data_IF_783453612441
#
_entry.id   IF_783453612441
#
_cell.length_a   1.000
_cell.length_b   1.000
_cell.length_c   1.000
_cell.angle_alpha   90.00
_cell.angle_beta   90.00
_cell.angle_gamma   90.00
#
_symmetry.space_group_name_H-M   'P 1'
#
loop_
_entity.id
_entity.type
_entity.pdbx_description
1 polymer ?
#
# COMPACT_ATOMS: atom_id res chain seq x y z
N UNK A 1 -12.25 4.73 -7.74
CA UNK A 1 -11.47 5.60 -7.84
C UNK A 1 -11.15 6.37 -6.40
N UNK A 2 -12.64 7.54 -5.86
CA UNK A 2 -12.41 8.12 -4.60
C UNK A 2 -13.03 7.23 -3.13
N UNK A 3 -13.08 6.24 -2.86
CA UNK A 3 -13.46 5.22 -2.01
C UNK A 3 -12.03 4.67 -1.69
N UNK A 4 -11.28 4.33 -2.82
CA UNK A 4 -9.43 3.82 -2.69
C UNK A 4 -8.64 4.83 -2.39
N UNK A 5 -9.01 6.21 -2.70
CA UNK A 5 -8.48 7.43 -2.77
C UNK A 5 -8.53 7.70 -1.28
N UNK A 6 -9.65 7.53 -0.15
CA UNK A 6 -10.21 8.17 0.85
C UNK A 6 -8.77 7.43 1.67
N UNK A 7 -8.56 5.91 1.67
CA UNK A 7 -8.01 4.98 2.12
C UNK A 7 -6.38 5.61 2.36
N UNK A 8 -6.05 6.07 0.49
CA UNK A 8 -4.81 5.96 0.55
C UNK A 8 -4.53 7.45 1.74
N UNK A 9 -5.38 8.66 1.28
CA UNK A 9 -5.19 9.84 2.20
C UNK A 9 -5.32 9.63 3.54
N UNK A 10 -6.23 8.78 3.71
CA UNK A 10 -6.14 8.44 5.31
C UNK A 10 -4.88 7.91 6.10
N UNK A 11 -4.17 7.14 4.99
CA UNK A 11 -2.45 6.42 5.31
C UNK A 11 -1.99 8.04 5.23
N UNK A 12 -1.92 8.99 4.59
CA UNK A 12 -1.11 9.92 4.52
C UNK A 12 -1.11 10.48 3.35
N UNK A 13 -1.08 9.32 2.17
CA UNK A 13 -0.62 9.91 1.10
C UNK A 13 -1.79 11.14 0.62
N UNK A 14 -0.57 12.01 -0.32
CA UNK A 14 -1.54 13.43 -0.93
C UNK A 14 -0.31 14.21 -1.69
N UNK A 15 -0.56 15.22 -2.04
CA UNK A 15 0.27 16.58 -2.80
C UNK A 15 1.12 16.67 -2.16
N UNK A 16 2.49 16.56 -3.21
CA UNK A 16 3.36 16.65 -3.60
C UNK A 16 4.34 14.87 -2.75
N UNK A 17 3.24 13.92 -2.41
CA UNK A 17 4.31 12.98 -2.71
C UNK A 17 4.51 12.35 -4.41
N UNK A 18 5.36 11.28 -4.57
CA UNK A 18 5.75 10.71 -5.82
C UNK A 18 5.92 9.48 -5.15
N UNK A 19 4.82 8.61 -5.69
CA UNK A 19 4.29 7.34 -5.44
C UNK A 19 4.82 6.77 -6.51
N UNK A 20 5.67 5.17 -6.84
CA UNK A 20 5.98 4.46 -7.71
C UNK A 20 5.49 3.28 -7.22
N UNK A 21 4.35 2.86 -8.13
CA UNK A 21 3.41 1.83 -7.64
C UNK A 21 3.61 0.15 -8.27
N UNK A 22 3.76 -0.96 -7.40
CA UNK A 22 4.93 -2.19 -7.83
C UNK A 22 3.25 -2.80 -8.20
N UNK A 23 2.40 -2.98 -8.03
CA UNK A 23 1.35 -3.88 -8.25
C UNK A 23 1.13 -4.59 -10.30
N UNK A 24 0.72 -5.32 -10.31
CA UNK A 24 0.63 -6.04 -11.91
C UNK A 24 -0.46 -5.36 -12.34
N UNK A 25 -0.57 -4.58 -13.50
CA UNK A 25 -1.52 -3.97 -14.00
C UNK A 25 -1.94 -5.05 -15.47
N UNK A 26 -1.28 -6.23 -15.56
CA UNK A 26 -2.18 -7.12 -16.15
C UNK A 26 -3.02 -7.93 -15.75
N UNK A 27 -4.13 -7.88 -16.72
CA UNK A 27 -5.31 -8.76 -15.77
C UNK A 27 -6.01 -9.27 -14.33
N UNK A 28 -4.78 -7.62 -13.40
CA UNK A 28 -5.36 -7.32 -11.65
C UNK A 28 -6.04 -6.51 -11.70
N UNK A 29 -6.91 -6.22 -10.88
CA UNK A 29 -7.49 -5.23 -10.31
C UNK A 29 -6.92 -4.42 -9.88
N UNK A 30 -5.77 -4.78 -8.76
CA UNK A 30 -4.82 -4.08 -7.66
C UNK A 30 -3.92 -2.99 -8.75
N UNK A 31 -3.65 -3.81 -9.93
CA UNK A 31 -2.99 -2.71 -10.85
C UNK A 31 -3.46 -1.45 -10.86
N UNK A 32 -4.35 -1.43 -11.81
CA UNK A 32 -5.36 -0.34 -11.98
C UNK A 32 -5.94 0.76 -11.22
N UNK A 33 -7.20 -0.49 -10.41
CA UNK A 33 -8.04 0.46 -9.36
C UNK A 33 -7.17 0.85 -8.21
N UNK A 34 -5.92 0.57 -8.19
CA UNK A 34 -5.38 0.54 -6.73
C UNK A 34 -4.31 2.48 -7.06
N UNK A 35 -3.88 1.94 -8.89
CA UNK A 35 -3.72 3.74 -9.14
C UNK A 35 -4.26 4.67 -9.44
N UNK A 36 -5.89 4.20 -9.95
CA UNK A 36 -6.26 5.13 -9.70
C UNK A 36 -7.17 5.79 -8.60
N UNK A 37 -6.59 4.84 -7.15
CA UNK A 37 -6.58 5.39 -6.15
C UNK A 37 -6.01 5.96 -5.67
N UNK A 38 -4.53 5.80 -5.94
CA UNK A 38 -2.99 6.74 -5.44
C UNK A 38 -3.71 7.74 -6.32
N UNK A 39 -3.71 7.79 -7.36
CA UNK A 39 -3.94 10.03 -7.77
C UNK A 39 -5.01 10.40 -7.79
N UNK A 40 -5.77 9.59 -7.01
CA UNK A 40 -7.10 10.24 -6.53
C UNK A 40 -6.78 11.77 -5.02
N UNK A 41 -5.76 10.46 -4.60
CA UNK A 41 -5.25 11.58 -3.59
C UNK A 41 -4.43 13.18 -4.14
N UNK A 42 -4.23 13.31 -5.23
CA UNK A 42 -3.65 14.26 -5.49
C UNK A 42 -1.74 14.06 -5.89
N UNK A 43 -1.27 12.77 -5.40
CA UNK A 43 -0.18 12.17 -5.56
C UNK A 43 0.64 12.03 -6.74
N UNK A 44 1.77 12.63 -7.39
CA UNK A 44 2.13 11.64 -8.61
C UNK A 44 2.40 10.73 -8.33
N UNK A 45 1.81 9.41 -9.26
CA UNK A 45 1.67 8.19 -9.64
C UNK A 45 2.84 7.91 -10.66
N UNK A 46 3.62 6.80 -10.09
CA UNK A 46 4.54 6.06 -11.21
C UNK A 46 4.24 4.71 -11.69
N UNK A 47 3.90 4.38 -12.64
CA UNK A 47 2.67 3.02 -12.72
C UNK A 47 4.20 2.35 -13.53
N UNK A 48 4.73 1.72 -12.74
CA UNK A 48 6.28 0.91 -12.84
C UNK A 48 5.14 -0.37 -13.01
N UNK A 49 4.54 -1.31 -11.97
CA UNK A 49 4.15 -3.01 -12.22
C UNK A 49 4.77 -3.68 -11.76
N UNK A 50 5.08 -4.63 -12.32
CA UNK A 50 5.98 -5.95 -11.59
C UNK A 50 7.51 -6.00 -12.32
N UNK A 51 8.14 -6.52 -11.96
CA UNK A 51 9.37 -7.16 -12.82
C UNK A 51 10.42 -6.06 -12.72
N UNK A 52 11.87 -6.09 -13.15
CA UNK A 52 12.91 -5.01 -13.22
C UNK A 52 13.38 -4.22 -12.40
N UNK A 53 13.31 -4.91 -11.22
CA UNK A 53 13.70 -4.75 -9.89
C UNK A 53 14.71 -3.35 -9.86
N UNK A 54 15.93 -4.04 -10.72
CA UNK A 54 17.14 -2.41 -11.06
C UNK A 54 16.94 -1.60 -11.43
N UNK A 55 15.89 -1.55 -12.62
CA UNK A 55 14.82 -0.79 -13.28
C UNK A 55 14.41 -0.10 -12.54
N UNK A 56 13.56 -0.28 -11.76
CA UNK A 56 12.78 0.42 -10.35
C UNK A 56 13.52 1.37 -8.96
N UNK A 57 14.79 0.75 -8.66
CA UNK A 57 15.92 1.16 -8.34
C UNK A 57 16.50 2.66 -9.25
N UNK A 58 16.72 2.69 -9.80
CA UNK A 58 17.22 3.65 -11.12
C UNK A 58 16.11 4.80 -11.12
N UNK A 59 14.58 4.52 -11.18
CA UNK A 59 13.34 4.89 -11.18
C UNK A 59 13.39 5.95 -10.00
N UNK A 60 13.26 5.45 -8.92
CA UNK A 60 13.60 6.09 -7.63
C UNK A 60 14.34 6.79 -7.80
N UNK A 61 15.64 6.69 -7.88
CA UNK A 61 16.45 7.95 -7.67
C UNK A 61 16.79 8.93 -8.76
N UNK A 62 15.94 8.75 -10.36
CA UNK A 62 16.04 9.42 -11.06
C UNK A 62 14.72 10.42 -10.92
N UNK A 63 13.81 10.28 -10.53
CA UNK A 63 12.42 11.22 -10.36
C UNK A 63 12.30 11.19 -9.06
N UNK A 64 12.72 10.74 -7.69
CA UNK A 64 12.97 11.48 -7.07
C UNK A 64 11.77 11.16 -5.97
N UNK A 65 10.95 9.71 -6.35
CA UNK A 65 9.92 9.20 -5.38
C UNK A 65 10.63 8.56 -3.94
N UNK A 66 9.25 9.46 -3.08
CA UNK A 66 9.30 9.02 -1.94
C UNK A 66 8.70 8.29 -1.10
N UNK A 67 7.55 7.32 -1.95
CA UNK A 67 6.46 6.56 -1.19
C UNK A 67 6.46 5.74 -2.52
N UNK A 68 6.12 4.01 -2.02
CA UNK A 68 6.07 2.89 -2.40
C UNK A 68 5.31 2.38 -2.18
N UNK A 69 4.14 1.91 -3.16
CA UNK A 69 2.94 0.78 -3.31
C UNK A 69 2.87 -0.17 -3.81
N UNK A 70 3.18 -1.53 -2.75
CA UNK A 70 4.00 -2.82 -3.26
C UNK A 70 3.37 -4.11 -1.68
N UNK A 71 3.41 -4.82 -2.51
CA UNK A 71 3.23 -6.00 -1.23
C UNK A 71 3.78 -5.67 -0.04
N UNK A 72 3.76 -6.52 1.20
CA UNK A 72 4.74 -6.43 2.21
C UNK A 72 6.37 -7.21 2.18
N UNK A 73 6.25 -8.39 1.34
CA UNK A 73 7.81 -8.99 0.82
C UNK A 73 8.18 -8.49 0.25
N UNK A 74 7.62 -7.41 -0.68
CA UNK A 74 8.85 -6.71 -1.97
C UNK A 74 9.82 -5.98 -1.34
N UNK A 75 9.77 -5.57 -0.17
CA UNK A 75 10.97 -4.60 0.43
C UNK A 75 12.28 -5.45 0.54
N UNK A 76 11.97 -6.23 0.73
CA UNK A 76 13.10 -7.58 0.97
C UNK A 76 14.00 -8.25 -0.34
N UNK A 77 12.75 -8.09 -1.18
CA UNK A 77 13.46 -8.34 -2.90
C UNK A 77 14.34 -7.07 -3.06
N UNK A 78 13.52 -5.99 -2.94
CA UNK A 78 14.42 -4.61 -3.20
C UNK A 78 15.60 -4.39 -2.42
N UNK A 79 15.45 -4.75 -1.21
CA UNK A 79 16.73 -4.82 -0.68
C UNK A 79 17.73 -5.65 -1.01
N UNK A 80 17.52 -6.88 -1.00
CA UNK A 80 18.50 -8.07 -2.06
C UNK A 80 19.10 -7.28 -3.44
N UNK A 81 18.22 -7.14 -3.98
CA UNK A 81 18.68 -6.61 -5.52
C UNK A 81 19.40 -5.00 -5.07
N UNK A 82 19.50 -4.45 -4.58
CA UNK A 82 19.89 -2.93 -4.14
C UNK A 82 21.62 -3.48 -3.77
N UNK A 83 21.54 -4.17 -2.60
CA UNK A 83 22.67 -5.00 -2.54
C UNK A 83 24.07 -5.72 -3.31
N UNK A 84 22.95 -6.41 -4.07
CA UNK A 84 23.82 -7.06 -5.23
C UNK A 84 24.36 -6.02 -6.44
N UNK A 85 23.29 -5.47 -6.86
CA UNK A 85 23.54 -4.26 -8.45
C UNK A 85 24.35 -2.94 -7.83
N UNK A 86 23.97 -2.72 -6.24
CA UNK A 86 23.79 -1.26 -6.24
C UNK A 86 24.87 -1.17 -4.85
N UNK A 87 26.05 -2.28 -4.74
CA UNK A 87 26.62 -2.31 -3.64
C UNK A 87 26.78 -0.62 -2.37
N UNK A 88 27.14 0.61 -3.49
CA UNK A 88 27.26 1.81 -2.54
C UNK A 88 26.15 2.07 -2.25
N UNK A 89 25.27 1.72 -2.28
CA UNK A 89 23.93 2.16 -1.85
C UNK A 89 23.10 1.45 -0.45
N UNK A 90 22.54 2.37 0.16
CA UNK A 90 21.82 1.38 1.38
C UNK A 90 20.63 1.82 0.71
N UNK A 91 19.76 0.80 1.75
CA UNK A 91 18.07 1.58 1.91
C UNK A 91 17.54 2.25 1.75
N UNK A 92 18.05 3.00 2.77
CA UNK A 92 17.86 3.95 3.52
C UNK A 92 18.27 5.54 2.07
N UNK A 93 19.39 5.37 1.76
CA UNK A 93 19.84 6.47 0.40
C UNK A 93 18.96 6.28 -0.71
N UNK A 94 17.50 5.58 -0.67
CA UNK A 94 16.36 5.92 -1.86
C UNK A 94 15.86 6.80 -1.72
N UNK A 95 15.95 7.29 -0.14
CA UNK A 95 15.30 8.19 -0.04
C UNK A 95 13.30 8.41 0.11
N UNK A 96 13.01 6.96 0.00
CA UNK A 96 11.62 6.49 0.70
C UNK A 96 11.06 6.40 1.92
N UNK A 97 9.83 6.85 2.06
CA UNK A 97 9.69 7.45 3.29
C UNK A 97 8.49 6.66 3.68
N UNK A 98 7.26 6.54 2.76
CA UNK A 98 5.82 5.85 3.01
C UNK A 98 6.01 4.46 2.26
N UNK A 99 5.77 3.76 2.94
CA UNK A 99 4.78 2.28 2.46
C UNK A 99 3.15 1.95 2.34
N UNK A 100 2.67 2.68 1.09
CA UNK A 100 1.21 1.92 1.13
C UNK A 100 1.15 0.33 0.87
N UNK A 101 0.47 -0.42 1.43
CA UNK A 101 1.06 -2.04 1.37
C UNK A 101 -0.18 -2.50 1.74
N UNK A 102 -0.48 -3.76 0.95
CA UNK A 102 -1.76 -4.51 0.96
C UNK A 102 -1.14 -5.73 0.44
N UNK A 103 -2.22 -7.02 0.29
CA UNK A 103 -2.38 -8.04 -0.53
C UNK A 103 -1.85 -8.95 0.30
N UNK A 104 -0.86 -8.92 1.00
CA UNK A 104 -0.62 -10.18 1.78
C UNK A 104 -0.31 -9.72 3.66
N UNK A 105 -0.29 -10.74 4.45
CA UNK A 105 -0.17 -10.75 5.82
C UNK A 105 1.08 -10.24 6.19
N UNK A 106 1.31 -9.53 7.29
CA UNK A 106 2.45 -9.13 8.28
C UNK A 106 2.12 -7.46 8.92
N UNK A 107 1.47 -6.85 7.75
CA UNK A 107 1.51 -5.35 8.72
C UNK A 107 0.71 -5.33 9.83
N UNK A 108 0.26 -6.38 11.14
CA UNK A 108 -0.52 -6.58 11.92
C UNK A 108 0.63 -6.44 13.30
N UNK A 109 2.10 -7.19 12.43
CA UNK A 109 3.10 -7.56 13.40
C UNK A 109 3.81 -5.71 13.37
N UNK A 110 4.00 -5.44 15.08
CA UNK A 110 4.65 -4.50 14.85
C UNK A 110 6.35 -4.71 14.75
N UNK A 111 6.75 -5.89 14.91
CA UNK A 111 8.33 -6.03 14.56
C UNK A 111 8.68 -5.75 13.14
N UNK A 112 7.78 -6.52 12.38
CA UNK A 112 8.10 -5.76 10.82
C UNK A 112 7.92 -4.41 10.10
N UNK A 113 6.96 -3.71 11.11
CA UNK A 113 6.84 -2.59 10.90
C UNK A 113 8.08 -1.75 10.82
N UNK A 114 8.96 -2.21 12.81
CA UNK A 114 9.74 -1.47 13.15
C UNK A 114 11.01 -2.00 12.27
N UNK A 115 11.21 -3.08 11.66
CA UNK A 115 12.35 -3.51 10.96
C UNK A 115 11.78 -2.35 9.52
N UNK A 116 11.29 -2.61 8.53
CA UNK A 116 10.76 -1.34 7.43
C UNK A 116 11.55 -0.17 7.99
N UNK A 117 10.94 0.53 8.82
CA UNK A 117 11.48 1.71 9.39
C UNK A 117 12.75 1.51 10.10
N UNK A 118 13.30 0.91 10.59
CA UNK A 118 15.13 0.35 10.64
C UNK A 118 15.81 0.37 9.73
N UNK A 119 15.29 -0.14 8.58
CA UNK A 119 16.43 -0.82 7.39
C UNK A 119 15.83 0.25 6.09
N UNK A 120 15.32 1.07 6.04
CA UNK A 120 14.81 1.71 5.16
C UNK A 120 14.02 3.54 5.46
N UNK A 121 13.60 3.59 6.44
CA UNK A 121 13.01 4.75 6.93
C UNK A 121 11.73 5.00 6.65
N UNK A 122 10.86 3.81 6.33
CA UNK A 122 9.95 3.91 5.66
C UNK A 122 8.95 3.97 6.96
N UNK A 123 7.74 4.40 6.92
CA UNK A 123 6.53 4.31 7.60
C UNK A 123 5.55 3.36 6.57
N UNK A 124 5.37 2.01 7.48
CA UNK A 124 4.32 1.21 6.33
C UNK A 124 3.02 1.04 6.97
N UNK A 125 2.47 1.38 6.09
CA UNK A 125 0.79 1.73 6.21
C UNK A 125 0.10 0.34 5.68
N UNK A 126 -1.19 -0.07 6.08
CA UNK A 126 -1.93 -1.08 5.81
C UNK A 126 -2.92 -0.40 5.34
N UNK A 127 -3.07 0.05 3.72
CA UNK A 127 -3.92 0.71 3.51
C UNK A 127 -4.73 0.85 1.87
N UNK A 128 -4.15 -0.61 1.67
CA UNK A 128 -4.44 -1.40 0.37
C UNK A 128 -5.49 -2.84 0.66
N UNK A 129 -6.45 -2.82 1.60
CA UNK A 129 -7.41 -3.91 1.64
C UNK A 129 -8.85 -3.42 0.78
N UNK A 130 -8.79 -4.30 -0.09
CA UNK A 130 -9.95 -4.43 -1.14
C UNK A 130 -10.28 -5.85 -1.39
N UNK A 131 -11.25 -6.60 -2.79
CA UNK A 131 -12.11 -7.24 -3.16
C UNK A 131 -12.03 -6.83 -4.55
N UNK A 132 -11.82 -7.68 -5.69
CA UNK A 132 -12.19 -7.70 -7.24
C UNK A 132 -13.90 -7.19 -7.65
N UNK A 133 -14.48 -8.03 -6.26
CA UNK A 133 -16.07 -7.85 -6.10
C UNK A 133 -16.64 -6.51 -6.39
N UNK A 134 -15.58 -5.93 -5.58
CA UNK A 134 -16.20 -4.53 -5.07
C UNK A 134 -15.49 -3.67 -5.84
N UNK A 135 -14.60 -3.77 -7.12
CA UNK A 135 -13.94 -3.24 -7.70
C UNK A 135 -13.07 -2.33 -7.15
N UNK A 136 -12.72 -1.98 -5.82
CA UNK A 136 -11.93 -1.07 -5.11
C UNK A 136 -11.10 -1.22 -4.07
N UNK A 137 -10.40 -1.21 -3.37
CA UNK A 137 -9.99 -0.73 -1.91
C UNK A 137 -11.47 -0.16 -1.12
N UNK A 138 -11.42 -0.58 -0.01
CA UNK A 138 -12.70 0.11 0.33
C UNK A 138 -12.37 -0.41 2.05
N UNK A 139 -11.07 -0.51 2.11
CA UNK A 139 -10.67 -0.40 3.81
C UNK A 139 -9.27 0.25 3.96
N UNK A 140 -8.88 1.14 4.96
CA UNK A 140 -7.37 1.00 4.86
C UNK A 140 -6.71 1.90 6.50
N UNK A 141 -5.99 2.13 6.71
CA UNK A 141 -5.78 2.22 7.77
C UNK A 141 -5.07 3.80 7.90
N UNK A 142 -5.89 4.90 8.83
CA UNK A 142 -4.95 6.16 9.18
C UNK A 142 -3.61 6.26 9.83
N UNK A 143 -3.24 7.24 9.77
CA UNK A 143 -1.73 7.71 10.64
C UNK A 143 -1.72 7.76 11.73
N UNK A 144 -3.18 7.72 12.18
CA UNK A 144 -3.37 7.78 13.96
C UNK A 144 -3.75 6.48 14.50
N UNK A 145 -3.96 5.34 14.02
CA UNK A 145 -4.24 3.78 14.02
C UNK A 145 -3.85 2.97 13.40
N UNK A 146 -3.59 1.62 13.57
CA UNK A 146 -2.91 0.30 12.84
C UNK A 146 -4.27 -0.15 12.53
N UNK A 147 -5.59 -0.20 12.81
CA UNK A 147 -7.14 -0.91 13.00
C UNK A 147 -7.36 -0.27 11.37
N UNK A 148 -8.29 -1.26 10.18
CA UNK A 148 -8.61 -0.69 9.19
C UNK A 148 -9.69 0.17 9.75
N UNK A 149 -10.15 1.19 8.78
CA UNK A 149 -11.51 1.84 8.99
C UNK A 149 -11.86 1.66 7.30
N UNK A 150 -13.15 1.24 7.54
CA UNK A 150 -14.01 1.00 6.25
C UNK A 150 -14.45 2.22 5.79
N UNK A 151 -14.12 2.78 4.27
CA UNK A 151 -13.93 3.84 3.63
C UNK A 151 -15.35 4.02 2.43
N UNK A 152 -16.23 3.03 2.63
CA UNK A 152 -16.87 2.53 1.33
C UNK A 152 -18.60 2.84 1.72
N UNK A 153 -19.09 3.60 3.13
CA UNK A 153 -20.16 3.27 3.90
C UNK A 153 -21.38 3.90 3.23
N UNK A 154 -20.80 5.11 2.11
CA UNK A 154 -21.31 5.64 1.37
C UNK A 154 -22.21 4.56 -0.04
N UNK A 155 -21.21 3.70 -0.75
CA UNK A 155 -21.91 2.43 -1.59
C UNK A 155 -21.79 1.17 -1.29
N UNK A 156 -21.54 0.75 -0.04
CA UNK A 156 -21.48 -0.53 0.38
C UNK A 156 -22.33 -1.02 1.70
N UNK A 157 -22.81 -1.49 1.94
CA UNK A 157 -23.63 -2.34 3.14
C UNK A 157 -22.16 -3.01 4.02
N UNK A 158 -21.61 -3.18 5.18
CA UNK A 158 -21.13 -3.76 5.42
C UNK A 158 -21.81 -5.04 6.96
N UNK A 159 -22.30 -6.06 6.65
CA UNK A 159 -22.73 -7.07 8.11
C UNK A 159 -21.78 -7.58 8.04
N UNK A 160 -21.50 -7.95 9.65
CA UNK A 160 -20.96 -9.10 10.27
C UNK A 160 -21.47 -10.19 11.04
N UNK A 161 -21.61 -11.32 10.35
CA UNK A 161 -22.09 -12.54 10.48
C UNK A 161 -20.97 -13.51 11.07
N UNK A 162 -21.66 -14.50 11.98
CA UNK A 162 -21.28 -15.69 12.75
C UNK A 162 -20.65 -16.18 11.24
N UNK A 163 -19.87 -17.70 11.42
CA UNK A 163 -19.10 -18.32 10.68
C UNK A 163 -20.13 -19.58 9.95
N UNK A 164 -21.01 -19.95 11.88
CA UNK A 164 -22.33 -21.41 11.05
C UNK A 164 -23.48 -20.40 10.62
N UNK A 165 -23.78 -18.94 10.69
CA UNK A 165 -24.88 -18.83 10.37
C UNK A 165 -25.16 -17.49 9.70
N UNK A 166 -26.11 -17.49 8.59
CA UNK A 166 -25.99 -15.66 7.99
C UNK A 166 -26.72 -14.77 9.25
N UNK A 167 -26.91 -15.26 10.04
CA UNK A 167 -27.26 -13.94 11.29
C UNK A 167 -26.50 -12.79 11.12
N UNK A 168 -27.20 -11.43 11.27
CA UNK A 168 -26.60 -10.88 11.24
C UNK A 168 -26.26 -10.05 12.85
N UNK A 169 -24.89 -10.04 13.27
CA UNK A 169 -24.34 -9.31 14.30
C UNK A 169 -24.45 -7.61 14.53
N UNK A 170 -24.54 -7.08 15.69
CA UNK A 170 -24.62 -5.84 16.24
C UNK A 170 -23.32 -5.40 15.61
N UNK A 171 -22.70 -4.63 15.40
CA UNK A 171 -21.30 -4.14 15.38
C UNK A 171 -20.61 -3.87 16.41
N UNK A 172 -21.20 -3.75 17.68
CA UNK A 172 -20.63 -3.62 18.63
C UNK A 172 -20.43 -5.15 19.65
N UNK A 173 -20.42 -6.27 18.86
CA UNK A 173 -20.57 -7.13 19.34
C UNK A 173 -19.03 -8.32 18.91
N UNK A 174 -18.00 -7.39 18.45
CA UNK A 174 -16.98 -7.98 18.06
C UNK A 174 -15.79 -7.85 19.59
#
# INVERSE_FOLDING_TARGET
>A
AQVAGRAQSAAGLGPGDVVVHCLNYQLWMGGLTDHLGLESTGALVVPFGTGGTDLLIRTILDVGVNAISCTPSYPARLAQVLAERFPDRSPRSLGLKKAFMGGEPGLDDPVFRSRLNDVWGMRAMNSNYGVSDFLCNFAGQCTEQNDLHFMASDIAHAEIVTPDSDAVLPFESG
#
